data_IF_082977577279
#
_entry.id   IF_082977577279
#
_cell.length_a   1.000
_cell.length_b   1.000
_cell.length_c   1.000
_cell.angle_alpha   90.00
_cell.angle_beta   90.00
_cell.angle_gamma   90.00
#
_symmetry.space_group_name_H-M   'P 1'
#
loop_
_entity.id
_entity.type
_entity.pdbx_description
1 polymer ?
#
# COMPACT_ATOMS: atom_id res chain seq x y z
N UNK A 1 -1.41 23.14 47.96
CA UNK A 1 -1.85 21.48 48.44
C UNK A 1 -3.31 21.16 47.60
N UNK A 2 -3.15 19.95 47.51
CA UNK A 2 -4.53 19.07 46.88
C UNK A 2 -5.24 19.96 45.99
N UNK A 3 -5.18 19.00 44.60
CA UNK A 3 -6.34 18.39 43.75
C UNK A 3 -7.77 18.44 44.89
N UNK A 4 -8.79 19.17 43.30
CA UNK A 4 -9.82 18.18 43.15
C UNK A 4 -11.20 18.63 42.15
N UNK A 5 -11.38 18.30 41.45
CA UNK A 5 -12.24 18.25 40.16
C UNK A 5 -13.13 17.16 39.98
N UNK A 6 -14.28 16.48 40.02
CA UNK A 6 -15.18 16.39 39.58
C UNK A 6 -15.56 14.45 38.86
N UNK A 7 -15.72 13.92 39.78
CA UNK A 7 -16.92 13.43 39.78
C UNK A 7 -17.57 13.13 38.05
N UNK A 8 -17.52 11.54 37.65
CA UNK A 8 -18.75 10.64 37.59
C UNK A 8 -19.75 10.37 36.71
N UNK A 9 -20.22 9.31 36.60
CA UNK A 9 -21.22 8.57 35.75
C UNK A 9 -21.09 7.72 34.47
N UNK A 10 -21.25 6.68 34.30
CA UNK A 10 -22.33 5.90 34.79
C UNK A 10 -21.99 4.31 34.26
N UNK A 11 -22.81 3.37 34.64
CA UNK A 11 -23.29 1.98 34.66
C UNK A 11 -23.01 1.57 33.65
N UNK A 12 -22.11 0.17 33.64
CA UNK A 12 -23.43 -1.02 32.94
C UNK A 12 -23.48 -2.26 34.01
N UNK A 13 -24.39 -2.51 34.14
CA UNK A 13 -25.13 -3.48 35.31
C UNK A 13 -25.71 -4.93 34.11
N UNK A 14 -24.49 -5.92 34.75
CA UNK A 14 -25.01 -7.01 34.02
C UNK A 14 -25.05 -7.84 35.36
N UNK A 15 -26.35 -8.23 35.51
CA UNK A 15 -26.50 -9.48 36.99
C UNK A 15 -26.26 -10.74 36.19
N UNK A 16 -24.78 -11.54 36.51
CA UNK A 16 -24.83 -12.41 36.43
C UNK A 16 -24.60 -13.33 37.85
N UNK A 17 -25.54 -14.04 38.37
CA UNK A 17 -24.90 -14.74 39.39
C UNK A 17 -24.48 -16.05 39.48
N UNK A 18 -23.36 -16.13 39.64
CA UNK A 18 -22.31 -17.75 39.12
C UNK A 18 -21.86 -17.34 41.15
N UNK A 19 -22.84 -18.79 41.36
CA UNK A 19 -22.44 -19.70 42.67
C UNK A 19 -20.68 -19.86 42.43
N UNK A 20 -19.91 -19.26 43.57
CA UNK A 20 -18.64 -19.48 43.91
C UNK A 20 -18.69 -21.12 44.22
N UNK A 21 -18.28 -21.95 42.86
CA UNK A 21 -17.04 -23.21 42.32
C UNK A 21 -16.16 -22.77 43.46
N UNK A 22 -15.26 -23.07 44.61
CA UNK A 22 -14.00 -22.55 45.29
C UNK A 22 -13.13 -23.50 44.56
N UNK A 23 -13.32 -24.73 43.64
CA UNK A 23 -12.12 -25.90 43.15
C UNK A 23 -11.64 -25.12 41.60
N UNK A 24 -12.03 -24.05 41.37
CA UNK A 24 -10.85 -23.83 39.63
C UNK A 24 -10.58 -22.21 39.95
N UNK A 25 -9.48 -22.11 40.77
CA UNK A 25 -8.34 -21.29 40.84
C UNK A 25 -7.35 -21.13 39.42
N UNK A 26 -8.01 -20.63 38.46
CA UNK A 26 -7.27 -20.25 37.12
C UNK A 26 -6.60 -19.56 37.32
N UNK A 27 -4.92 -19.64 37.65
CA UNK A 27 -4.06 -18.66 37.42
C UNK A 27 -3.75 -17.97 36.33
N UNK A 28 -4.31 -16.96 35.86
CA UNK A 28 -3.91 -16.10 34.35
C UNK A 28 -2.62 -15.89 34.89
N UNK A 29 -1.69 -16.61 33.55
CA UNK A 29 0.04 -16.39 33.58
C UNK A 29 -0.36 -14.50 33.59
N UNK A 30 0.75 -14.02 33.69
CA UNK A 30 1.13 -12.63 33.44
C UNK A 30 1.65 -12.53 31.81
N UNK A 31 0.70 -11.26 31.09
CA UNK A 31 1.04 -11.16 29.97
C UNK A 31 2.25 -11.07 29.48
N UNK A 32 2.83 -11.77 28.50
CA UNK A 32 4.14 -11.76 28.04
C UNK A 32 4.07 -10.92 27.00
N UNK A 33 4.39 -9.96 26.47
CA UNK A 33 4.06 -9.02 25.37
C UNK A 33 5.60 -9.17 24.86
N UNK A 34 5.61 -9.79 24.24
CA UNK A 34 6.88 -9.77 23.54
C UNK A 34 7.00 -8.62 21.77
N UNK A 35 7.81 -7.89 22.17
CA UNK A 35 8.00 -6.74 20.85
C UNK A 35 8.18 -7.58 19.44
N UNK A 36 7.44 -7.64 18.28
CA UNK A 36 8.41 -8.12 16.96
C UNK A 36 9.15 -6.90 16.64
N UNK A 37 10.28 -7.50 16.50
CA UNK A 37 11.14 -6.80 15.76
C UNK A 37 10.54 -5.64 14.51
N UNK A 38 11.30 -4.63 14.39
CA UNK A 38 10.84 -3.97 13.11
C UNK A 38 11.07 -4.31 11.53
N UNK A 39 10.61 -4.54 10.75
CA UNK A 39 10.74 -5.17 9.60
C UNK A 39 11.60 -4.30 8.65
N UNK A 40 13.23 -5.21 8.31
CA UNK A 40 14.37 -4.34 7.72
C UNK A 40 13.72 -3.75 6.45
N UNK A 41 13.12 -2.24 6.21
CA UNK A 41 12.49 -2.03 4.85
C UNK A 41 13.34 -1.71 3.61
N UNK A 42 13.71 -2.77 2.66
CA UNK A 42 14.66 -2.73 1.77
C UNK A 42 14.65 -1.74 1.11
N UNK A 43 15.51 -0.98 0.93
CA UNK A 43 16.03 0.45 0.43
C UNK A 43 15.59 0.49 -1.71
N UNK A 44 14.45 1.01 -1.76
CA UNK A 44 14.33 1.33 -3.05
C UNK A 44 15.20 2.03 -4.21
N UNK A 45 15.67 1.72 -5.29
CA UNK A 45 16.24 2.73 -6.42
C UNK A 45 15.30 3.76 -6.37
N UNK A 46 15.35 4.96 -6.25
CA UNK A 46 14.75 6.63 -6.55
C UNK A 46 13.57 6.29 -8.06
N UNK A 47 14.31 6.10 -9.55
CA UNK A 47 13.72 5.73 -10.32
C UNK A 47 12.29 4.51 -10.11
N UNK A 48 12.32 4.01 -9.54
CA UNK A 48 11.02 2.63 -9.25
C UNK A 48 10.25 3.28 -8.23
N UNK A 49 10.68 4.41 -7.07
CA UNK A 49 9.91 4.86 -6.09
C UNK A 49 9.54 5.93 -6.88
N UNK A 50 9.69 6.89 -7.74
CA UNK A 50 9.16 7.77 -8.58
C UNK A 50 7.54 6.72 -9.04
N UNK A 51 8.37 5.84 -10.51
CA UNK A 51 7.10 5.35 -10.96
C UNK A 51 6.18 4.92 -10.15
N UNK A 52 6.51 3.98 -9.13
CA UNK A 52 5.39 3.34 -8.33
C UNK A 52 4.40 4.75 -7.53
N UNK A 53 4.85 5.57 -7.37
CA UNK A 53 3.86 6.85 -6.92
C UNK A 53 3.14 7.19 -8.26
N UNK A 54 4.01 7.51 -9.29
CA UNK A 54 3.05 7.45 -10.87
C UNK A 54 2.03 6.55 -10.85
N UNK A 55 2.72 4.86 -10.50
CA UNK A 55 1.43 3.94 -10.95
C UNK A 55 0.24 4.50 -10.22
N UNK A 56 0.56 4.37 -8.57
CA UNK A 56 -0.33 4.79 -7.30
C UNK A 56 -1.64 5.84 -7.69
N UNK A 57 -0.58 6.52 -8.25
CA UNK A 57 -1.68 7.87 -9.10
C UNK A 57 -3.08 7.54 -9.61
N UNK A 58 -2.04 7.05 -11.18
CA UNK A 58 -3.24 6.44 -12.20
C UNK A 58 -4.22 5.41 -11.96
N UNK A 59 -3.56 4.65 -10.96
CA UNK A 59 -4.60 3.40 -10.11
C UNK A 59 -5.57 3.86 -9.41
N UNK A 60 -5.56 5.25 -8.90
CA UNK A 60 -6.80 6.12 -7.73
C UNK A 60 -7.54 6.46 -9.53
N UNK A 61 -7.37 6.86 -10.57
CA UNK A 61 -7.73 7.66 -11.16
C UNK A 61 -8.41 6.56 -12.75
N UNK A 62 -8.31 5.15 -12.27
CA UNK A 62 -8.61 3.92 -13.10
C UNK A 62 -8.05 4.55 -13.87
N UNK A 63 -6.79 4.94 -14.79
CA UNK A 63 -6.34 5.54 -15.29
C UNK A 63 -4.79 4.51 -15.82
N UNK A 64 -4.42 3.31 -15.88
CA UNK A 64 -3.84 2.58 -16.40
C UNK A 64 -3.47 2.17 -17.26
N UNK A 65 -4.27 1.59 -18.32
CA UNK A 65 -4.77 1.64 -20.06
C UNK A 65 -3.63 1.57 -20.62
N UNK A 66 -2.51 3.01 -20.28
CA UNK A 66 -1.09 2.50 -21.34
C UNK A 66 -0.56 2.03 -20.40
N UNK A 67 -0.69 2.07 -19.45
CA UNK A 67 0.59 0.44 -18.88
C UNK A 67 0.16 -0.81 -18.97
N UNK A 68 -0.79 -0.91 -19.26
CA UNK A 68 -1.54 -2.19 -19.29
C UNK A 68 -0.86 -2.96 -21.09
N UNK A 69 -0.68 -1.78 -22.07
CA UNK A 69 0.09 -2.56 -22.74
C UNK A 69 1.23 -2.84 -22.50
N UNK A 70 2.30 -2.78 -21.78
CA UNK A 70 3.38 -3.03 -21.34
C UNK A 70 3.28 -4.74 -20.12
N UNK A 71 2.08 -4.50 -19.83
CA UNK A 71 1.75 -6.17 -18.65
C UNK A 71 1.95 -7.01 -19.81
N UNK A 72 3.24 -8.28 -19.65
CA UNK A 72 3.29 -9.58 -19.98
C UNK A 72 3.09 -10.48 -19.36
N UNK A 73 3.25 -10.03 -18.13
CA UNK A 73 3.07 -11.33 -16.91
C UNK A 73 1.66 -11.19 -15.65
N UNK A 74 1.04 -10.52 -15.88
CA UNK A 74 0.19 -10.42 -14.62
C UNK A 74 0.65 -9.34 -14.06
N UNK A 75 1.51 -8.64 -13.99
CA UNK A 75 2.42 -8.08 -12.97
C UNK A 75 1.51 -6.71 -12.57
N UNK A 76 0.73 -5.94 -13.16
CA UNK A 76 -0.87 -4.86 -12.99
C UNK A 76 -1.54 -5.85 -11.88
N UNK A 77 -1.83 -7.09 -12.28
CA UNK A 77 -2.77 -7.89 -11.66
C UNK A 77 -1.92 -8.15 -9.53
N UNK A 78 -1.10 -8.55 -9.80
CA UNK A 78 -0.07 -8.44 -8.39
C UNK A 78 -0.51 -7.28 -7.84
N UNK A 79 0.41 -6.17 -7.89
CA UNK A 79 0.44 -5.06 -7.85
C UNK A 79 -0.80 -4.65 -7.48
N UNK A 80 -1.70 -4.31 -8.64
CA UNK A 80 -3.30 -3.78 -8.03
C UNK A 80 -3.88 -4.60 -7.14
N UNK A 81 -3.64 -6.02 -6.81
CA UNK A 81 -4.47 -6.96 -5.50
C UNK A 81 -4.32 -6.14 -4.10
N UNK A 82 -2.78 -6.06 -4.26
CA UNK A 82 -1.62 -5.68 -3.31
C UNK A 82 -2.38 -4.22 -2.73
N UNK A 83 -2.54 -3.25 -4.13
CA UNK A 83 -3.59 -1.83 -3.73
C UNK A 83 -4.31 -2.33 -3.32
N UNK A 84 -5.34 -2.68 -3.84
CA UNK A 84 -6.75 -3.00 -3.44
C UNK A 84 -7.16 -2.78 -1.88
N UNK A 85 -6.29 -4.47 -1.37
CA UNK A 85 -6.34 -4.66 -0.25
C UNK A 85 -5.66 -3.68 1.20
N UNK A 86 -4.38 -2.39 0.53
CA UNK A 86 -4.24 -2.00 1.49
C UNK A 86 -4.50 -0.18 0.62
N UNK A 87 -5.52 0.00 0.53
CA UNK A 87 -6.06 1.60 -0.06
C UNK A 87 -5.71 2.40 1.02
N UNK A 88 -6.41 1.39 2.41
CA UNK A 88 -6.62 2.77 3.24
C UNK A 88 -4.94 2.91 4.11
N UNK A 89 -3.69 2.09 3.34
CA UNK A 89 -2.46 3.08 3.99
C UNK A 89 -2.04 4.47 3.23
N UNK A 90 -1.27 5.78 3.75
CA UNK A 90 -1.13 6.84 2.95
C UNK A 90 -0.33 6.72 2.41
N UNK A 91 -0.20 7.19 1.17
CA UNK A 91 0.50 6.93 -0.24
C UNK A 91 1.93 6.93 -0.06
N UNK A 92 2.79 7.64 0.64
CA UNK A 92 4.06 7.36 1.40
C UNK A 92 4.16 6.28 1.87
N UNK A 93 3.43 5.57 2.73
CA UNK A 93 3.44 4.15 3.23
C UNK A 93 2.93 3.30 2.27
N UNK A 94 1.95 3.40 1.11
CA UNK A 94 2.18 2.27 0.61
C UNK A 94 3.16 1.95 -0.86
N UNK A 95 3.65 3.24 -0.84
CA UNK A 95 4.79 3.10 -2.12
C UNK A 95 5.86 2.27 -1.37
N UNK A 96 6.10 2.84 -0.04
CA UNK A 96 7.25 1.53 0.83
C UNK A 96 6.76 0.11 0.49
N UNK A 97 5.52 -0.19 1.12
CA UNK A 97 5.30 -1.45 1.01
C UNK A 97 5.00 -1.98 -0.15
N UNK A 98 4.33 -1.41 -0.99
CA UNK A 98 4.11 -2.22 -2.68
C UNK A 98 5.47 -2.58 -3.09
N UNK A 99 6.28 -1.41 -2.72
CA UNK A 99 8.17 -2.00 -3.38
C UNK A 99 8.66 -3.20 -2.86
N UNK A 100 8.20 -3.15 -1.57
CA UNK A 100 9.09 -4.34 -0.60
C UNK A 100 8.95 -5.62 -0.79
N UNK A 101 7.29 -5.25 -1.45
CA UNK A 101 7.05 -6.93 -2.13
C UNK A 101 6.40 -7.09 -3.51
N UNK A 102 6.83 -5.99 -4.00
CA UNK A 102 6.51 -6.35 -5.77
C UNK A 102 7.47 -5.07 -6.56
N UNK A 103 8.38 -4.91 -5.64
CA UNK A 103 9.67 -4.20 -6.87
C UNK A 103 9.85 -4.66 -8.22
N UNK A 104 9.67 -6.13 -8.26
CA UNK A 104 10.37 -7.33 -9.75
C UNK A 104 8.53 -7.24 -10.12
N UNK A 105 7.99 -7.05 -10.50
CA UNK A 105 6.35 -6.35 -10.81
C UNK A 105 6.61 -5.09 -11.18
N UNK A 106 7.08 -4.24 -10.95
CA UNK A 106 7.13 -2.26 -11.14
C UNK A 106 8.69 -2.69 -12.08
N UNK A 107 9.51 -3.56 -11.60
CA UNK A 107 11.16 -3.43 -12.59
C UNK A 107 10.63 -3.44 -13.94
N UNK A 108 9.46 -5.51 -13.83
CA UNK A 108 9.26 -5.97 -15.45
C UNK A 108 8.61 -5.10 -16.35
N UNK A 109 7.38 -4.09 -15.57
CA UNK A 109 6.58 -3.15 -16.47
C UNK A 109 7.77 -2.22 -16.77
N UNK A 110 8.87 -1.66 -16.09
CA UNK A 110 9.77 -0.69 -16.85
C UNK A 110 10.53 -1.02 -17.84
N UNK A 111 10.88 -2.62 -17.73
CA UNK A 111 11.60 -3.25 -18.58
C UNK A 111 11.05 -3.09 -20.23
N UNK A 112 9.62 -3.53 -19.85
CA UNK A 112 8.99 -4.21 -21.26
C UNK A 112 8.41 -2.45 -21.67
N UNK A 113 8.79 -1.74 -21.05
CA UNK A 113 8.49 0.31 -21.80
C UNK A 113 9.65 0.30 -22.02
N UNK A 114 10.65 0.47 -22.13
CA UNK A 114 12.15 0.25 -22.17
C UNK A 114 12.49 -0.41 -23.55
N UNK A 115 11.86 -1.80 -23.63
CA UNK A 115 12.04 -2.46 -24.97
C UNK A 115 11.24 -1.80 -25.93
N UNK A 116 10.45 -1.44 -25.73
CA UNK A 116 9.38 -0.77 -26.73
C UNK A 116 8.38 0.39 -26.89
N UNK A 117 9.73 1.20 -26.30
CA UNK A 117 9.45 3.06 -26.06
C UNK A 117 11.09 3.02 -26.49
N UNK A 118 11.26 4.82 -26.96
CA UNK A 118 12.40 5.22 -27.29
C UNK A 118 12.89 6.06 -25.74
N UNK A 119 12.83 5.57 -24.70
CA UNK A 119 12.65 5.98 -23.36
C UNK A 119 13.99 5.00 -22.37
N UNK A 120 14.91 5.79 -21.50
CA UNK A 120 15.23 5.10 -20.21
C UNK A 120 14.29 5.53 -19.09
N UNK A 121 13.54 4.43 -18.58
CA UNK A 121 12.55 4.55 -17.42
C UNK A 121 13.86 5.13 -16.50
N UNK A 122 15.12 4.52 -16.24
CA UNK A 122 16.09 5.15 -15.12
C UNK A 122 16.16 6.82 -15.12
N UNK A 123 16.17 7.48 -15.81
CA UNK A 123 16.33 9.32 -16.28
C UNK A 123 14.63 9.29 -16.27
N UNK A 124 13.81 8.65 -16.06
CA UNK A 124 12.29 9.38 -15.93
C UNK A 124 12.15 9.77 -14.20
N UNK A 125 12.52 10.64 -13.65
CA UNK A 125 13.26 11.55 -12.12
C UNK A 125 11.94 12.15 -11.24
N UNK A 126 10.53 11.87 -11.75
CA UNK A 126 9.60 13.06 -11.62
C UNK A 126 8.82 12.56 -12.09
N UNK A 127 7.53 12.53 -11.12
CA UNK A 127 5.95 12.42 -11.30
C UNK A 127 5.48 12.82 -13.05
N UNK A 128 5.96 13.94 -13.35
CA UNK A 128 5.82 14.87 -14.07
C UNK A 128 7.07 14.47 -15.57
N UNK A 129 7.16 13.97 -15.52
CA UNK A 129 8.41 12.82 -16.56
C UNK A 129 6.85 11.83 -17.05
N UNK A 130 6.88 11.16 -16.01
CA UNK A 130 5.83 9.86 -16.36
C UNK A 130 4.48 10.14 -16.81
N UNK A 131 3.88 11.79 -16.33
CA UNK A 131 2.64 11.77 -17.03
C UNK A 131 2.73 12.59 -18.34
N UNK A 132 3.71 13.30 -18.74
CA UNK A 132 4.20 13.85 -20.28
C UNK A 132 4.14 12.50 -21.00
N UNK A 133 5.01 11.34 -20.52
CA UNK A 133 5.06 10.45 -21.39
C UNK A 133 3.93 9.32 -21.48
N UNK A 134 2.96 9.39 -20.33
CA UNK A 134 1.46 8.95 -20.38
C UNK A 134 0.84 9.79 -21.31
N UNK A 135 0.45 10.37 -21.02
CA UNK A 135 -0.43 11.37 -21.79
C UNK A 135 -0.22 11.69 -23.78
N UNK A 136 1.59 11.88 -23.73
CA UNK A 136 2.26 11.66 -25.69
C UNK A 136 1.72 9.95 -25.75
N UNK A 137 1.89 9.20 -25.23
CA UNK A 137 1.46 7.79 -25.88
C UNK A 137 0.11 7.40 -25.89
N UNK A 138 -0.83 7.83 -24.95
CA UNK A 138 -2.45 7.88 -24.77
C UNK A 138 -3.23 8.53 -26.11
N UNK A 139 -2.06 10.28 -26.40
CA UNK A 139 -2.77 10.80 -27.86
C UNK A 139 -2.10 10.08 -29.23
N UNK A 140 -1.32 8.99 -29.16
CA UNK A 140 -1.06 8.08 -29.99
C UNK A 140 -1.36 7.30 -30.67
N UNK A 141 -2.76 6.42 -29.60
CA UNK A 141 -3.70 5.25 -29.70
C UNK A 141 -4.77 5.79 -30.54
N UNK A 142 -4.91 5.24 -31.42
CA UNK A 142 -6.15 5.77 -32.48
C UNK A 142 -7.47 5.53 -31.68
N UNK A 143 -8.07 6.84 -31.03
CA UNK A 143 -9.67 6.48 -30.32
C UNK A 143 -10.53 6.04 -31.49
N UNK A 144 -10.72 4.76 -30.90
CA UNK A 144 -12.09 3.71 -31.61
C UNK A 144 -13.01 4.84 -31.25
N UNK A 145 -13.69 6.12 -31.96
CA UNK A 145 -14.67 6.41 -31.50
C UNK A 145 -16.00 4.99 -31.98
N UNK A 146 -16.57 4.34 -31.14
CA UNK A 146 -18.03 3.50 -31.29
C UNK A 146 -18.83 4.28 -30.29
#
# INVERSE_FOLDING_TARGET
MTEEEKKNKTKDEDKDTEEENDDLKVDMPEPNRVTMPAEDVKEQPDYLKVFANFYISEFNQHDLEIINLYDTNSNMVDINHYLMNNIHFPRKQLINHVLQYHDYNFQNILDEIAKKEDIDPKNMKTYKDWGTWYEKRRAQIPRSLS
#
